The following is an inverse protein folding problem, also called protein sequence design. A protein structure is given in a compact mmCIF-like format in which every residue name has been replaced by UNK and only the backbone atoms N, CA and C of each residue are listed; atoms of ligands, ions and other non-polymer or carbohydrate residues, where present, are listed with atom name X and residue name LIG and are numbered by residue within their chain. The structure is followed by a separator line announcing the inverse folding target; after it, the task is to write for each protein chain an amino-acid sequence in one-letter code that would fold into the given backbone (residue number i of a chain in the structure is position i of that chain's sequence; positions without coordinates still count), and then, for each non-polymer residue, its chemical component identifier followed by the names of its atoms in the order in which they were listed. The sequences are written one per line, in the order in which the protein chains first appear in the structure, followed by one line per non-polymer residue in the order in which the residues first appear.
data_IF_544484039871
#
_entry.id   IF_544484039871
#
_cell.length_a   1.000
_cell.length_b   1.000
_cell.length_c   1.000
_cell.angle_alpha   90.00
_cell.angle_beta   90.00
_cell.angle_gamma   90.00
#
_symmetry.space_group_name_H-M   'P 1'
#
loop_
_entity.id
_entity.type
_entity.pdbx_description
1 polymer ?
#
# COMPACT_ATOMS: atom_id res chain seq x y z
N UNK A 1 5.06 -8.45 16.58
CA UNK A 1 5.69 -7.53 15.25
C UNK A 1 5.06 -6.55 14.58
N UNK A 2 6.15 -5.47 15.03
CA UNK A 2 5.92 -3.93 14.63
C UNK A 2 5.25 -4.30 13.18
N UNK A 3 4.54 -3.54 12.35
CA UNK A 3 4.64 -3.33 10.74
C UNK A 3 4.87 -2.04 10.11
N UNK A 4 4.98 -0.85 11.25
CA UNK A 4 5.32 0.59 11.02
C UNK A 4 6.41 1.08 9.98
N UNK A 5 7.15 0.33 10.27
CA UNK A 5 8.63 0.72 9.83
C UNK A 5 8.88 -0.37 8.43
N UNK A 6 7.75 -0.76 7.87
CA UNK A 6 7.94 -1.71 6.45
C UNK A 6 7.76 -0.30 5.84
N UNK A 7 9.13 -0.89 4.03
CA UNK A 7 9.88 -0.03 3.28
C UNK A 7 8.60 0.40 2.33
N UNK A 8 8.30 1.67 1.85
CA UNK A 8 7.23 2.15 1.14
C UNK A 8 7.66 1.09 -0.07
N UNK A 9 6.54 1.06 -1.12
CA UNK A 9 6.70 0.09 -2.31
C UNK A 9 6.28 0.96 -3.69
N UNK A 10 6.15 0.36 -4.31
CA UNK A 10 5.14 0.59 -5.31
C UNK A 10 3.54 -0.15 -5.52
N UNK A 11 2.20 0.67 -5.80
CA UNK A 11 1.39 0.11 -5.96
C UNK A 11 0.81 -0.03 -7.10
N UNK A 12 0.04 -0.34 -7.62
CA UNK A 12 -0.19 -0.79 -8.79
C UNK A 12 -2.37 -0.88 -8.62
N UNK A 13 -3.01 -0.46 -8.95
CA UNK A 13 -4.44 -0.45 -8.69
C UNK A 13 -4.89 -1.44 -10.33
N UNK A 14 -5.29 -2.98 -9.65
CA UNK A 14 -6.10 -3.73 -10.87
C UNK A 14 -7.50 -3.34 -11.36
N UNK A 15 -7.50 -1.92 -11.01
CA UNK A 15 -9.50 -1.51 -11.80
C UNK A 15 -8.65 -0.80 -12.54
N UNK A 16 -8.02 0.26 -12.27
CA UNK A 16 -7.60 1.66 -13.78
C UNK A 16 -6.27 1.55 -13.82
N UNK A 17 -5.29 0.82 -13.31
CA UNK A 17 -3.89 0.46 -13.90
C UNK A 17 -3.05 1.73 -13.37
N UNK A 18 -3.46 3.09 -12.17
CA UNK A 18 -2.35 3.37 -11.72
C UNK A 18 -1.42 3.26 -10.87
N UNK A 19 -0.76 3.26 -11.19
CA UNK A 19 0.53 3.11 -10.27
C UNK A 19 0.92 4.01 -9.18
N UNK A 20 1.26 4.45 -8.22
CA UNK A 20 1.86 5.21 -7.06
C UNK A 20 2.79 4.71 -5.98
N UNK A 21 3.71 5.57 -5.36
CA UNK A 21 4.69 5.07 -4.48
C UNK A 21 3.62 4.95 -2.98
N UNK A 22 4.08 4.02 -2.35
CA UNK A 22 3.07 4.03 -0.82
C UNK A 22 3.44 3.01 -0.51
N UNK A 23 2.27 2.22 0.20
CA UNK A 23 2.22 0.86 0.63
C UNK A 23 0.36 0.83 0.97
N UNK A 24 0.18 -0.37 0.72
CA UNK A 24 -1.34 -1.13 1.49
C UNK A 24 -1.59 -0.66 2.67
N UNK A 25 -2.33 -0.12 3.28
CA UNK A 25 -2.68 -0.31 4.67
C UNK A 25 -2.75 -1.24 5.30
N UNK A 26 -2.22 -2.25 6.53
CA UNK A 26 -2.00 -2.61 7.64
C UNK A 26 -2.48 -2.22 8.80
N UNK A 27 -3.06 -2.95 9.51
CA UNK A 27 -3.41 -2.61 10.85
C UNK A 27 -2.01 -3.15 11.52
N UNK A 28 -1.03 -2.43 12.33
CA UNK A 28 -0.17 -2.77 13.16
C UNK A 28 -0.53 -3.45 13.78
N UNK A 29 -0.60 -4.64 14.70
CA UNK A 29 -1.66 -4.97 16.62
C UNK A 29 -0.69 -4.51 17.94
N UNK A 30 0.55 -3.57 17.12
CA UNK A 30 1.18 -3.04 18.56
C UNK A 30 0.96 -1.30 18.20
N UNK A 31 0.35 -0.65 17.35
CA UNK A 31 -0.23 0.54 17.20
C UNK A 31 -1.11 0.48 16.73
N UNK A 32 -2.65 0.07 16.94
CA UNK A 32 -3.71 0.10 16.17
C UNK A 32 -4.10 1.48 15.89
N UNK A 33 -4.05 2.52 16.15
CA UNK A 33 -4.19 3.81 16.09
C UNK A 33 -3.34 4.42 15.45
N UNK A 34 -2.18 4.37 15.05
CA UNK A 34 -1.60 4.74 14.34
C UNK A 34 -1.51 4.87 12.93
N UNK A 35 -1.93 6.29 12.10
CA UNK A 35 -1.93 6.25 10.86
C UNK A 35 -0.33 6.70 10.28
N UNK A 36 -0.09 6.34 8.40
CA UNK A 36 0.53 6.30 8.00
C UNK A 36 0.40 7.77 6.92
N UNK A 37 1.02 8.68 6.26
CA UNK A 37 0.41 9.23 5.28
C UNK A 37 0.56 8.66 4.04
N UNK A 38 1.29 7.35 3.90
CA UNK A 38 1.76 6.88 2.30
C UNK A 38 0.94 5.46 2.54
N UNK A 39 0.29 5.06 3.34
CA UNK A 39 -1.02 3.97 3.63
C UNK A 39 -2.14 4.55 2.95
N UNK A 40 -2.06 3.37 1.94
CA UNK A 40 -3.29 3.54 1.23
C UNK A 40 -4.32 2.77 1.24
N UNK A 41 -5.51 3.13 1.63
CA UNK A 41 -6.74 2.19 2.01
C UNK A 41 -7.56 2.05 0.74
N UNK A 42 -7.43 2.74 -0.14
CA UNK A 42 -8.15 2.96 -1.69
C UNK A 42 -7.06 3.52 -2.35
N UNK A 43 -7.48 3.28 -3.44
CA UNK A 43 -6.76 3.73 -5.01
C UNK A 43 -7.07 5.64 -4.65
N UNK A 44 -6.11 6.28 -5.15
CA UNK A 44 -6.37 7.44 -4.95
C UNK A 44 -6.99 8.26 -6.45
N UNK A 45 -7.30 7.38 -7.58
CA UNK A 45 -7.60 7.61 -8.76
C UNK A 45 -9.30 7.46 -8.49
N UNK A 46 -9.19 6.22 -8.70
CA UNK A 46 -10.76 5.13 -8.92
C UNK A 46 -11.16 4.77 -7.48
N UNK A 47 -10.91 5.41 -6.28
CA UNK A 47 -11.59 4.90 -5.13
C UNK A 47 -11.59 3.48 -5.43
N UNK A 48 -11.19 2.45 -5.62
CA UNK A 48 -11.50 0.92 -5.29
C UNK A 48 -10.60 0.65 -4.20
N UNK A 49 -11.02 -0.36 -2.85
CA UNK A 49 -10.55 -1.01 -1.59
C UNK A 49 -9.43 -1.36 -2.26
N UNK A 50 -8.38 -1.83 -1.03
CA UNK A 50 -6.88 -1.89 -1.24
C UNK A 50 -6.69 -3.39 -1.61
N UNK A 51 -7.93 -4.37 -1.88
CA UNK A 51 -7.53 -6.03 -1.98
C UNK A 51 -7.54 -6.30 -3.68
N UNK A 52 -8.46 -4.69 -4.00
CA UNK A 52 -7.88 -4.73 -5.70
C UNK A 52 -6.21 -4.23 -5.91
N UNK A 53 -5.83 -3.55 -5.34
CA UNK A 53 -4.21 -3.08 -4.78
C UNK A 53 -3.53 -4.16 -5.12
N UNK A 54 -2.22 -4.01 -5.53
CA UNK A 54 -1.12 -4.71 -5.10
C UNK A 54 0.08 -4.32 -5.01
N UNK A 55 1.15 -4.56 -4.39
CA UNK A 55 1.96 -3.84 -3.79
C UNK A 55 3.42 -4.71 -4.32
N UNK A 56 4.37 -4.22 -5.17
CA UNK A 56 5.45 -4.92 -5.68
C UNK A 56 6.60 -3.76 -5.73
N UNK A 57 7.72 -4.54 -5.66
CA UNK A 57 8.95 -4.00 -5.39
C UNK A 57 9.53 -4.09 -7.02
N UNK A 58 10.31 -3.02 -7.35
CA UNK A 58 11.14 -3.26 -8.82
C UNK A 58 12.33 -3.90 -8.33
N UNK A 59 12.50 -4.35 -7.79
CA UNK A 59 13.63 -5.62 -7.55
C UNK A 59 13.73 -6.68 -8.50
N UNK A 60 12.41 -7.23 -8.61
CA UNK A 60 12.52 -8.50 -9.64
C UNK A 60 12.49 -8.54 -10.95
N UNK A 61 13.64 -7.78 -11.17
CA UNK A 61 13.89 -7.95 -12.56
C UNK A 61 15.48 -8.49 -12.52
N UNK A 62 15.84 -9.85 -11.97
CA UNK A 62 17.21 -10.45 -12.24
C UNK A 62 16.86 -11.71 -13.30
#
# INVERSE_FOLDING_TARGET
MCLCTRPSTNVLCRVCGYITVGRIRRSCPQHSTTLYLMDLEQCPRCRTYSFMMQEFSTDEAK
#
